data_IF_260310158600
#
_entry.id   IF_260310158600
#
_cell.length_a   1.000
_cell.length_b   1.000
_cell.length_c   1.000
_cell.angle_alpha   90.00
_cell.angle_beta   90.00
_cell.angle_gamma   90.00
#
_symmetry.space_group_name_H-M   'P 1'
#
loop_
_entity.id
_entity.type
_entity.pdbx_description
1 polymer ?
#
# COMPACT_ATOMS: atom_id res chain seq x y z
N UNK A 1 13.31 21.95 5.27
CA UNK A 1 13.70 20.16 4.95
C UNK A 1 13.88 20.00 3.82
N UNK A 2 14.92 19.32 3.71
CA UNK A 2 14.99 18.86 1.90
C UNK A 2 14.40 17.27 1.99
N UNK A 3 14.09 16.81 1.16
CA UNK A 3 13.61 15.42 0.71
C UNK A 3 14.56 15.19 -0.39
N UNK A 4 15.16 14.20 -0.19
CA UNK A 4 15.94 13.18 -1.91
C UNK A 4 15.58 11.92 -1.51
N UNK A 5 14.89 11.31 -2.89
CA UNK A 5 15.01 9.72 -3.03
C UNK A 5 15.22 8.97 -4.05
N UNK A 6 15.85 8.21 -4.28
CA UNK A 6 16.05 7.44 -5.42
C UNK A 6 15.84 5.93 -5.22
N UNK A 7 14.95 5.83 -7.02
CA UNK A 7 15.05 4.27 -6.71
C UNK A 7 15.82 3.28 -8.08
N UNK A 8 16.60 1.97 -7.56
CA UNK A 8 17.36 1.04 -8.46
C UNK A 8 17.02 0.50 -8.69
N UNK A 9 17.51 -0.29 -9.98
CA UNK A 9 16.59 -1.95 -10.24
C UNK A 9 17.76 -2.85 -11.12
N UNK A 10 18.20 -3.69 -10.47
CA UNK A 10 19.12 -4.25 -10.86
C UNK A 10 18.65 -5.80 -11.81
N UNK A 11 19.00 -6.55 -12.98
CA UNK A 11 17.99 -7.44 -13.12
C UNK A 11 19.26 -8.76 -13.60
N UNK A 12 20.94 -8.34 -12.59
CA UNK A 12 21.60 -8.88 -13.02
C UNK A 12 21.46 -10.33 -12.34
N UNK A 13 22.05 -11.41 -12.80
CA UNK A 13 21.67 -13.37 -12.08
C UNK A 13 22.66 -13.15 -11.11
N UNK A 14 23.67 -12.63 -10.83
CA UNK A 14 24.75 -12.84 -9.90
C UNK A 14 24.14 -11.20 -8.88
N UNK A 15 24.42 -11.89 -7.73
CA UNK A 15 23.55 -11.39 -6.48
C UNK A 15 24.73 -9.80 -5.84
N UNK A 16 26.14 -10.53 -5.78
CA UNK A 16 27.04 -9.07 -5.78
C UNK A 16 27.37 -8.30 -6.35
N UNK A 17 26.84 -9.00 -8.05
CA UNK A 17 26.86 -7.52 -9.05
C UNK A 17 25.48 -7.08 -9.06
N UNK A 18 24.52 -7.53 -8.67
CA UNK A 18 23.41 -6.52 -8.66
C UNK A 18 23.27 -5.57 -7.20
N UNK A 19 23.67 -6.25 -6.27
CA UNK A 19 23.89 -4.85 -5.06
C UNK A 19 25.09 -4.48 -5.59
N UNK A 20 26.03 -4.06 -6.16
CA UNK A 20 27.23 -3.57 -6.47
C UNK A 20 26.45 -2.22 -7.74
N UNK A 21 25.80 -2.44 -8.67
CA UNK A 21 24.98 -1.61 -9.72
C UNK A 21 23.87 -0.97 -8.65
N UNK A 22 23.21 -1.77 -7.56
CA UNK A 22 21.91 -0.94 -6.99
C UNK A 22 22.37 0.52 -6.10
N UNK A 23 24.01 -0.37 -5.27
CA UNK A 23 24.10 0.90 -4.76
C UNK A 23 25.07 1.32 -4.90
N UNK A 24 25.76 1.45 -5.79
CA UNK A 24 26.63 2.39 -6.69
C UNK A 24 25.53 3.22 -7.30
N UNK A 25 24.20 3.03 -8.10
CA UNK A 25 23.96 4.18 -8.59
C UNK A 25 23.01 5.15 -6.89
N UNK A 26 22.95 4.40 -6.14
CA UNK A 26 22.30 5.26 -4.96
C UNK A 26 23.52 6.31 -4.49
N UNK A 27 24.75 5.57 -4.27
CA UNK A 27 25.51 6.52 -4.08
C UNK A 27 25.99 7.66 -4.94
N UNK A 28 25.69 7.52 -5.99
CA UNK A 28 25.79 8.67 -6.88
C UNK A 28 24.79 9.68 -7.03
N UNK A 29 23.32 9.05 -6.43
CA UNK A 29 22.07 9.78 -6.40
C UNK A 29 21.83 10.71 -5.21
N UNK A 30 22.50 9.89 -3.92
CA UNK A 30 22.18 10.79 -2.82
C UNK A 30 23.51 10.80 -1.77
N UNK A 31 24.62 9.80 -2.10
CA UNK A 31 26.20 9.31 -1.03
C UNK A 31 25.53 8.63 0.24
N UNK A 32 26.16 8.20 1.08
CA UNK A 32 26.05 7.75 1.85
C UNK A 32 25.43 7.96 2.88
N UNK A 33 24.57 7.03 4.10
CA UNK A 33 23.98 7.07 5.20
C UNK A 33 22.56 7.75 4.90
N UNK A 34 21.84 6.95 3.82
CA UNK A 34 20.50 7.34 3.82
C UNK A 34 19.84 7.12 5.00
N UNK A 35 18.48 7.96 5.30
CA UNK A 35 17.42 7.81 6.25
C UNK A 35 16.88 6.31 6.62
N UNK A 36 16.47 5.91 5.03
CA UNK A 36 16.11 4.36 4.78
C UNK A 36 16.20 3.85 3.75
N UNK A 37 16.79 2.24 3.75
CA UNK A 37 16.84 1.67 2.76
C UNK A 37 15.15 1.12 2.42
N UNK A 38 14.72 0.87 1.38
CA UNK A 38 13.80 -0.08 1.30
C UNK A 38 14.45 -0.82 0.06
N UNK A 39 14.41 -2.38 0.19
CA UNK A 39 14.75 -3.52 -0.22
C UNK A 39 14.11 -4.70 -0.88
N UNK A 40 13.86 -4.89 -2.09
CA UNK A 40 13.15 -5.88 -2.53
C UNK A 40 13.83 -6.98 -3.63
N UNK A 41 13.50 -8.34 -3.32
CA UNK A 41 14.31 -9.15 -4.39
C UNK A 41 13.16 -10.00 -5.10
N UNK A 42 13.17 -10.39 -6.16
CA UNK A 42 12.24 -11.26 -6.63
C UNK A 42 12.82 -13.05 -5.93
N UNK A 43 11.94 -13.83 -6.03
CA UNK A 43 12.23 -15.46 -6.00
C UNK A 43 13.43 -15.68 -6.28
N UNK A 44 13.70 -15.77 -7.44
CA UNK A 44 15.74 -16.14 -7.69
C UNK A 44 16.43 -16.05 -6.69
N UNK A 45 16.60 -14.36 -6.14
CA UNK A 45 17.64 -14.09 -5.14
C UNK A 45 17.34 -14.17 -3.86
N UNK A 46 16.09 -14.68 -3.49
CA UNK A 46 16.29 -15.32 -2.32
C UNK A 46 16.91 -15.88 -1.04
N UNK A 47 17.87 -16.98 -1.81
CA UNK A 47 18.99 -17.24 -1.50
C UNK A 47 20.07 -16.54 -0.74
N UNK A 48 20.42 -15.32 -1.41
CA UNK A 48 21.44 -14.94 -1.59
C UNK A 48 20.89 -13.67 -0.75
N UNK A 49 19.39 -13.20 0.13
CA UNK A 49 19.40 -12.29 0.25
C UNK A 49 20.07 -11.61 1.88
N UNK A 50 20.75 -12.41 2.87
CA UNK A 50 21.43 -12.25 4.13
C UNK A 50 22.67 -11.54 3.28
N UNK A 51 23.42 -12.19 2.21
CA UNK A 51 24.47 -11.66 1.67
C UNK A 51 24.58 -10.46 0.69
N UNK A 52 23.02 -10.53 0.32
CA UNK A 52 22.43 -8.64 -0.45
C UNK A 52 22.66 -7.87 1.06
N UNK A 53 22.11 -8.01 2.10
CA UNK A 53 21.81 -7.19 2.67
C UNK A 53 23.34 -6.93 3.68
N UNK A 54 24.04 -7.97 4.16
CA UNK A 54 25.33 -6.95 4.76
C UNK A 54 25.98 -6.25 3.46
N UNK A 55 26.29 -6.56 2.31
CA UNK A 55 26.34 -5.58 1.55
C UNK A 55 26.15 -4.29 1.50
N UNK A 56 24.64 -4.33 1.64
CA UNK A 56 23.88 -3.08 1.72
C UNK A 56 24.42 -1.91 2.52
N UNK A 57 24.23 -3.03 3.58
CA UNK A 57 24.53 -2.04 5.38
C UNK A 57 26.19 -1.76 4.92
N UNK A 58 27.18 -2.34 4.35
CA UNK A 58 28.09 -1.65 4.36
C UNK A 58 29.00 -1.14 3.51
N UNK A 59 27.66 -1.06 2.47
CA UNK A 59 28.16 -0.32 1.17
C UNK A 59 27.48 1.68 1.47
N UNK A 60 26.50 1.32 2.18
CA UNK A 60 25.31 2.21 2.05
C UNK A 60 25.43 3.14 3.57
N UNK A 61 25.49 2.10 4.70
CA UNK A 61 25.21 2.49 6.17
C UNK A 61 23.86 3.21 6.25
N UNK A 62 22.69 2.63 6.29
CA UNK A 62 21.55 3.30 6.30
C UNK A 62 21.27 3.44 8.07
N UNK A 63 20.62 4.49 8.30
CA UNK A 63 19.67 4.56 9.66
C UNK A 63 18.67 3.28 9.75
N UNK A 64 17.70 3.26 8.84
CA UNK A 64 16.75 2.17 8.30
C UNK A 64 17.04 1.22 7.37
N UNK A 65 16.74 -0.22 7.61
CA UNK A 65 16.85 -0.94 6.38
C UNK A 65 15.93 -1.90 6.76
N UNK A 66 14.75 -2.20 5.35
CA UNK A 66 13.77 -3.05 5.45
C UNK A 66 13.89 -3.75 4.17
N UNK A 67 13.86 -5.05 4.39
CA UNK A 67 13.89 -6.20 3.08
C UNK A 67 13.09 -6.73 2.76
N UNK A 68 12.21 -7.03 1.98
CA UNK A 68 11.40 -8.32 1.60
C UNK A 68 11.89 -8.83 0.17
N UNK A 69 11.09 -10.40 0.33
CA UNK A 69 11.10 -10.76 -0.72
C UNK A 69 9.61 -10.65 -1.85
N UNK A 70 9.45 -10.27 -3.02
CA UNK A 70 8.24 -9.98 -3.84
C UNK A 70 8.26 -10.94 -5.13
N UNK A 71 7.34 -11.54 -5.41
CA UNK A 71 6.97 -11.46 -7.09
C UNK A 71 7.40 -11.02 -7.99
N UNK A 72 6.78 -9.63 -7.80
CA UNK A 72 6.63 -8.41 -8.74
C UNK A 72 7.38 -7.22 -8.27
N UNK A 73 8.22 -6.52 -8.86
CA UNK A 73 8.58 -5.44 -8.55
C UNK A 73 7.95 -4.27 -9.60
N UNK A 74 8.07 -3.00 -8.88
CA UNK A 74 7.66 -1.98 -10.18
C UNK A 74 8.61 -0.62 -9.61
N UNK A 75 9.09 -0.01 -10.91
CA UNK A 75 9.76 0.59 -11.23
C UNK A 75 9.32 2.24 -12.05
N UNK A 76 10.40 3.27 -12.17
CA UNK A 76 9.76 3.84 -12.79
C UNK A 76 9.00 3.61 -14.42
N UNK A 77 8.29 3.12 -15.39
CA UNK A 77 7.65 2.69 -16.24
C UNK A 77 7.54 1.26 -16.36
N UNK A 78 8.03 0.39 -15.36
CA UNK A 78 8.37 -1.07 -15.55
C UNK A 78 8.13 -1.63 -14.35
N UNK A 79 7.87 -3.22 -14.67
CA UNK A 79 7.42 -4.39 -14.10
C UNK A 79 8.40 -5.29 -13.80
N UNK A 80 9.42 -5.80 -13.41
CA UNK A 80 10.05 -7.24 -13.45
C UNK A 80 9.23 -8.00 -12.22
N UNK A 81 8.59 -9.51 -12.92
CA UNK A 81 7.94 -10.22 -12.07
C UNK A 81 8.83 -12.01 -12.28
N UNK A 82 9.05 -12.59 -11.12
CA UNK A 82 9.55 -13.72 -11.05
C UNK A 82 10.58 -13.90 -11.59
N UNK A 83 11.65 -12.84 -12.57
CA UNK A 83 12.88 -12.94 -12.97
C UNK A 83 13.91 -12.72 -12.02
N UNK A 84 15.23 -12.99 -12.09
CA UNK A 84 16.15 -11.94 -11.28
C UNK A 84 15.97 -11.11 -11.00
N UNK A 85 15.51 -10.04 -10.36
CA UNK A 85 15.26 -8.37 -9.95
C UNK A 85 16.00 -8.53 -8.50
N UNK A 86 16.67 -7.48 -8.65
CA UNK A 86 17.05 -6.86 -7.00
C UNK A 86 16.30 -4.97 -7.46
N UNK A 87 15.59 -4.56 -6.18
CA UNK A 87 15.49 -3.17 -6.25
C UNK A 87 15.91 -2.61 -5.35
N UNK A 88 16.35 -1.54 -5.24
CA UNK A 88 16.31 -0.71 -3.64
C UNK A 88 16.02 0.90 -3.88
N UNK A 89 15.33 1.57 -2.86
CA UNK A 89 15.27 2.67 -2.83
C UNK A 89 15.64 3.44 -1.47
N UNK A 90 16.15 4.44 -1.96
CA UNK A 90 16.47 4.62 -0.36
C UNK A 90 16.36 6.47 -0.24
N UNK A 91 15.59 6.75 0.59
CA UNK A 91 15.44 8.48 1.08
C UNK A 91 16.41 9.09 2.01
N UNK A 92 17.08 10.12 1.93
CA UNK A 92 17.51 10.87 2.54
C UNK A 92 16.69 12.38 3.02
N UNK A 93 16.73 12.53 4.48
CA UNK A 93 16.17 13.77 4.78
C UNK A 93 17.60 14.53 5.33
N UNK A 94 17.64 16.35 4.80
CA UNK A 94 18.37 17.12 5.22
C UNK A 94 17.98 18.28 5.91
N UNK A 95 17.92 18.59 6.66
CA UNK A 95 17.42 19.82 7.23
C UNK A 95 18.35 21.13 6.73
N UNK A 96 17.64 21.59 5.92
CA UNK A 96 17.98 23.31 5.22
C UNK A 96 19.09 23.89 6.15
N UNK A 97 19.98 24.64 4.79
CA UNK A 97 21.01 25.35 6.11
C UNK A 97 20.92 26.00 7.11
N UNK A 98 20.17 25.70 8.29
CA UNK A 98 20.29 26.28 9.53
C UNK A 98 22.00 27.21 9.70
N UNK A 99 21.88 28.16 9.65
CA UNK A 99 23.07 28.44 10.48
C UNK A 99 23.26 28.22 11.84
N UNK A 100 24.40 27.69 11.84
CA UNK A 100 24.61 27.80 13.28
C UNK A 100 24.68 28.25 14.41
N UNK A 101 23.89 28.58 14.84
CA UNK A 101 22.83 29.27 16.43
C UNK A 101 23.88 28.90 17.41
N UNK A 102 24.42 29.74 18.13
CA UNK A 102 25.28 29.15 19.14
C UNK A 102 24.33 29.31 20.31
N UNK A 103 23.66 27.51 20.20
CA UNK A 103 22.81 27.16 21.55
C UNK A 103 23.44 26.12 22.04
N UNK A 104 23.21 26.07 23.15
CA UNK A 104 23.29 25.28 24.59
C UNK A 104 23.09 23.54 23.86
N UNK A 105 23.95 22.05 24.31
CA UNK A 105 23.74 21.12 23.68
C UNK A 105 22.55 20.32 23.64
N UNK A 106 22.14 20.85 22.36
CA UNK A 106 20.76 20.32 21.69
C UNK A 106 20.43 18.40 22.19
N UNK A 107 19.17 18.27 22.68
CA UNK A 107 19.17 16.63 22.67
C UNK A 107 19.12 16.69 21.51
N UNK A 108 20.04 14.82 20.70
CA UNK A 108 20.39 14.95 19.76
C UNK A 108 18.51 14.48 18.69
N UNK A 109 18.86 15.25 17.57
CA UNK A 109 17.29 15.45 16.70
C UNK A 109 16.82 14.39 16.96
N UNK A 110 15.56 13.97 17.03
CA UNK A 110 15.22 12.78 16.78
C UNK A 110 14.88 12.35 15.43
N UNK A 111 15.45 10.85 15.12
CA UNK A 111 15.73 10.40 13.87
C UNK A 111 14.36 10.61 13.30
N UNK A 112 14.55 10.71 11.52
CA UNK A 112 13.42 11.30 10.86
C UNK A 112 12.74 10.01 10.57
N UNK A 113 13.01 8.92 10.74
CA UNK A 113 12.95 7.13 10.13
C UNK A 113 12.80 6.32 11.36
N UNK A 114 11.85 5.88 12.36
CA UNK A 114 12.35 5.00 12.77
C UNK A 114 12.30 3.49 12.68
N UNK A 115 12.45 2.75 12.67
CA UNK A 115 12.62 0.96 13.00
C UNK A 115 11.89 0.60 13.77
N UNK A 116 10.73 -0.33 13.34
CA UNK A 116 9.97 -0.79 14.06
C UNK A 116 9.57 -2.38 13.98
N UNK A 117 9.56 -2.85 15.41
CA UNK A 117 9.05 -4.32 14.85
C UNK A 117 7.54 -4.85 15.71
N UNK A 118 7.16 -5.36 15.27
CA UNK A 118 5.77 -5.72 16.11
C UNK A 118 5.71 -7.48 15.98
N UNK A 119 5.63 -8.06 17.15
CA UNK A 119 5.74 -9.66 16.86
C UNK A 119 4.38 -10.15 16.49
N UNK A 120 4.31 -11.38 15.87
CA UNK A 120 2.98 -11.79 15.23
C UNK A 120 2.04 -12.67 16.17
N UNK A 121 2.77 -12.97 18.11
CA UNK A 121 2.19 -12.78 18.64
C UNK A 121 1.27 -11.82 20.08
N UNK A 122 1.46 -10.42 19.50
CA UNK A 122 0.74 -9.33 20.24
C UNK A 122 -0.66 -9.73 20.42
N UNK A 123 -0.59 -9.27 21.99
CA UNK A 123 -2.01 -9.84 22.81
C UNK A 123 -2.85 -8.71 22.63
N UNK A 124 -3.55 -8.94 21.64
CA UNK A 124 -5.43 -7.65 20.97
C UNK A 124 -5.72 -7.41 22.33
N UNK A 125 -5.67 -8.25 23.00
CA UNK A 125 -6.54 -8.32 24.50
C UNK A 125 -6.30 -7.20 25.13
N UNK A 126 -4.75 -6.96 25.71
CA UNK A 126 -4.22 -5.92 26.52
C UNK A 126 -3.84 -5.11 25.79
N UNK A 127 -4.65 -3.85 26.00
CA UNK A 127 -4.00 -2.39 25.13
C UNK A 127 -2.72 -1.88 25.97
N UNK A 128 -2.08 -2.87 27.21
CA UNK A 128 -1.03 -2.34 27.44
C UNK A 128 -0.01 -3.05 26.58
N UNK A 129 0.02 -3.72 26.05
CA UNK A 129 1.06 -4.73 24.85
C UNK A 129 2.10 -3.32 24.76
N UNK A 130 3.73 -3.63 25.44
CA UNK A 130 4.28 -2.79 25.06
C UNK A 130 4.77 -3.29 23.73
N UNK A 131 4.84 -3.85 22.65
CA UNK A 131 4.97 -3.52 21.38
C UNK A 131 4.38 -2.45 20.57
N UNK A 132 2.91 -2.42 20.87
CA UNK A 132 1.71 -1.08 20.47
C UNK A 132 1.94 0.08 21.59
N UNK A 133 2.72 -0.35 22.43
CA UNK A 133 2.73 1.32 23.15
C UNK A 133 3.63 1.84 22.48
N UNK A 134 5.18 1.68 21.60
CA UNK A 134 5.94 2.22 20.89
C UNK A 134 5.31 3.05 20.15
N UNK A 135 3.95 2.34 19.23
CA UNK A 135 3.19 3.41 18.58
C UNK A 135 2.22 4.38 19.13
N UNK A 136 2.03 4.89 20.44
CA UNK A 136 0.84 5.37 21.18
C UNK A 136 1.67 6.53 20.74
N UNK A 137 0.13 7.47 20.36
CA UNK A 137 0.02 9.02 20.03
C UNK A 137 1.51 9.31 18.53
N UNK A 138 1.74 8.17 17.94
CA UNK A 138 2.28 8.00 16.77
C UNK A 138 2.04 9.12 15.72
N UNK A 139 2.90 9.40 15.44
CA UNK A 139 2.06 11.03 13.72
C UNK A 139 3.22 10.39 12.79
N UNK A 140 2.51 10.49 11.33
CA UNK A 140 3.73 10.64 10.21
C UNK A 140 3.10 8.76 9.56
N UNK A 141 3.74 8.59 8.78
CA UNK A 141 3.69 7.40 7.70
C UNK A 141 4.12 5.93 8.41
N UNK A 142 3.56 5.19 8.38
CA UNK A 142 4.03 3.69 8.88
C UNK A 142 4.07 2.86 7.55
N UNK A 143 5.71 2.35 6.89
CA UNK A 143 5.51 1.43 5.91
C UNK A 143 5.54 0.26 6.92
N UNK A 144 4.79 -0.71 6.11
CA UNK A 144 4.67 -1.69 7.09
C UNK A 144 4.58 -3.03 6.50
N UNK A 145 5.44 -4.16 6.70
CA UNK A 145 5.27 -5.50 5.97
C UNK A 145 5.12 -6.58 6.96
N UNK A 146 4.62 -7.11 6.69
CA UNK A 146 4.30 -8.28 7.32
C UNK A 146 3.67 -10.26 6.57
N UNK A 147 4.25 -11.41 7.35
CA UNK A 147 4.27 -12.36 6.95
C UNK A 147 3.04 -12.18 6.04
N UNK A 148 2.48 -13.17 5.31
CA UNK A 148 1.23 -13.70 4.41
C UNK A 148 0.73 -14.52 5.42
N UNK A 149 0.93 -15.66 6.01
CA UNK A 149 0.48 -16.26 7.05
C UNK A 149 -0.30 -15.92 8.36
N UNK A 150 0.07 -14.06 8.10
CA UNK A 150 -0.96 -13.73 9.87
C UNK A 150 -2.03 -13.34 9.51
N UNK A 151 -2.53 -14.41 10.26
CA UNK A 151 -3.93 -14.61 9.89
C UNK A 151 -4.74 -12.93 11.15
N UNK A 152 -4.26 -12.53 11.74
CA UNK A 152 -4.66 -11.45 12.41
C UNK A 152 -4.44 -9.98 12.03
N UNK A 153 -3.91 -9.84 10.75
CA UNK A 153 -3.22 -8.53 10.10
C UNK A 153 -4.19 -7.63 10.35
N UNK A 154 -5.81 -7.90 9.95
CA UNK A 154 -6.90 -6.82 10.00
C UNK A 154 -6.80 -6.53 11.89
N UNK A 155 -7.17 -7.10 12.61
CA UNK A 155 -7.11 -6.80 14.09
C UNK A 155 -5.90 -6.06 14.94
N UNK A 156 -4.53 -6.48 14.04
CA UNK A 156 -3.54 -5.36 14.57
C UNK A 156 -3.17 -3.89 13.86
N UNK A 157 -3.78 -4.06 12.68
CA UNK A 157 -3.82 -3.04 12.21
C UNK A 157 -5.61 -2.11 12.31
N UNK A 158 -6.04 -2.40 13.39
CA UNK A 158 -7.80 -2.14 13.98
C UNK A 158 -6.68 -1.58 15.38
N UNK A 159 -5.92 -2.31 16.15
CA UNK A 159 -5.33 -1.66 17.38
C UNK A 159 -4.51 -0.68 16.91
N UNK A 160 -3.45 -0.97 16.16
CA UNK A 160 -2.58 0.50 15.60
C UNK A 160 -3.59 1.70 15.21
N UNK A 161 -4.53 1.33 14.71
CA UNK A 161 -5.84 2.73 14.49
C UNK A 161 -6.00 3.63 15.99
N UNK A 162 -6.39 2.19 17.04
CA UNK A 162 -6.99 2.74 18.29
C UNK A 162 -5.74 3.76 19.18
N UNK A 163 -4.55 2.85 18.81
CA UNK A 163 -3.51 3.89 19.72
C UNK A 163 -3.13 5.00 19.31
N UNK A 164 -2.64 4.78 17.81
CA UNK A 164 -2.18 6.06 17.12
C UNK A 164 -3.43 6.54 15.86
N UNK A 165 -3.86 7.11 16.41
CA UNK A 165 -5.11 7.28 15.14
C UNK A 165 -4.99 8.03 14.23
N UNK A 166 -3.92 8.99 14.85
CA UNK A 166 -2.78 10.06 13.62
C UNK A 166 -1.95 9.33 12.65
N UNK A 167 -1.42 7.94 13.06
CA UNK A 167 -0.79 7.49 11.82
C UNK A 167 -1.37 7.25 10.88
N UNK A 168 -0.36 7.12 9.71
CA UNK A 168 -1.10 6.50 8.32
C UNK A 168 -0.39 5.57 8.25
N UNK A 169 -0.71 4.11 7.78
CA UNK A 169 -0.39 2.64 7.51
C UNK A 169 -0.02 2.67 5.96
N UNK A 170 0.80 2.40 5.24
CA UNK A 170 0.83 2.14 3.85
C UNK A 170 1.91 0.38 3.78
N UNK A 171 1.44 -0.53 2.77
CA UNK A 171 2.49 -1.32 2.65
C UNK A 171 1.74 -2.57 2.28
N UNK A 172 2.11 -3.87 3.06
CA UNK A 172 1.55 -4.85 2.84
C UNK A 172 1.82 -6.60 3.31
N UNK A 173 0.75 -7.21 3.23
CA UNK A 173 1.94 -8.79 3.28
C UNK A 173 2.85 -9.15 2.51
N UNK A 174 3.67 -9.80 2.50
CA UNK A 174 4.59 -9.87 0.99
C UNK A 174 5.44 -11.43 1.75
N UNK A 175 5.61 -11.65 0.08
CA UNK A 175 6.32 -13.11 0.15
C UNK A 175 6.45 -13.71 -1.53
N UNK A 176 6.71 -15.08 -1.53
CA UNK A 176 6.98 -15.56 -3.12
C UNK A 176 5.23 -16.33 -2.87
N UNK A 177 4.44 -16.60 -3.90
CA UNK A 177 3.57 -17.64 -4.50
C UNK A 177 4.46 -18.89 -5.10
N UNK A 178 5.39 -18.52 -5.20
CA UNK A 178 6.53 -20.02 -6.02
C UNK A 178 6.93 -20.45 -5.04
N UNK A 179 7.42 -19.76 -3.81
CA UNK A 179 7.99 -20.94 -2.39
C UNK A 179 7.16 -20.17 -1.61
N UNK A 180 6.24 -21.31 -0.88
CA UNK A 180 5.44 -21.08 0.06
C UNK A 180 5.89 -21.78 1.27
N UNK A 181 6.33 -20.41 1.76
CA UNK A 181 7.12 -20.58 3.17
C UNK A 181 6.97 -20.01 4.43
N UNK A 182 7.04 -19.40 5.15
CA UNK A 182 7.54 -17.66 6.09
C UNK A 182 8.40 -16.87 4.96
N UNK A 183 7.66 -16.06 5.24
CA UNK A 183 7.92 -14.68 4.49
C UNK A 183 9.29 -14.00 5.42
N UNK A 184 10.20 -14.22 4.56
CA UNK A 184 11.66 -13.36 5.07
C UNK A 184 11.61 -11.62 4.98
N UNK A 185 11.29 -11.15 6.11
CA UNK A 185 11.10 -10.08 6.53
C UNK A 185 12.57 -9.48 7.11
N UNK A 186 13.19 -8.51 6.55
CA UNK A 186 14.53 -8.07 7.30
C UNK A 186 14.01 -6.90 7.99
N UNK A 187 14.70 -6.81 8.97
CA UNK A 187 15.09 -4.91 10.10
C UNK A 187 16.27 -4.63 10.14
N UNK A 188 17.27 -3.94 9.47
CA UNK A 188 18.31 -3.19 9.97
C UNK A 188 19.31 -5.11 10.26
N UNK A 189 19.35 -5.45 9.08
CA UNK A 189 19.82 -6.81 8.78
C UNK A 189 19.31 -7.90 9.45
N UNK A 190 18.72 -8.20 10.51
CA UNK A 190 18.30 -8.81 11.06
C UNK A 190 16.58 -9.92 10.13
N UNK A 191 16.92 -11.14 10.41
CA UNK A 191 15.83 -11.61 9.57
C UNK A 191 14.66 -11.88 11.06
N UNK A 192 13.35 -11.89 10.22
CA UNK A 192 12.22 -12.14 11.15
C UNK A 192 11.39 -12.98 10.08
N UNK A 193 10.58 -14.32 10.56
CA UNK A 193 10.18 -15.20 9.74
C UNK A 193 7.99 -15.37 10.13
N UNK A 194 8.48 -13.98 11.24
CA UNK A 194 6.96 -13.84 11.89
C UNK A 194 6.14 -12.17 11.52
N UNK A 195 4.99 -11.64 12.33
CA UNK A 195 4.90 -10.60 12.58
C UNK A 195 4.92 -9.54 11.38
N UNK A 196 5.58 -8.47 11.80
CA UNK A 196 5.53 -7.31 11.04
C UNK A 196 6.96 -6.25 11.31
N UNK A 197 7.14 -5.84 10.30
CA UNK A 197 8.15 -5.08 10.08
C UNK A 197 7.88 -3.53 9.22
N UNK A 198 8.52 -2.54 10.32
CA UNK A 198 8.29 -1.46 9.93
C UNK A 198 9.33 -0.20 9.86
N UNK A 199 8.77 0.90 8.70
CA UNK A 199 9.83 2.20 9.10
C UNK A 199 8.35 2.89 9.26
N UNK A 200 8.79 3.94 10.39
CA UNK A 200 8.22 5.08 10.70
C UNK A 200 8.61 6.29 10.69
N UNK A 201 8.34 6.73 9.17
CA UNK A 201 8.62 8.44 8.94
C UNK A 201 7.96 9.91 9.03
N UNK A 202 8.78 10.61 10.03
CA UNK A 202 8.36 11.10 10.71
C UNK A 202 6.92 12.21 10.01
N UNK A 203 5.88 12.71 10.82
CA UNK A 203 5.00 13.71 9.82
C UNK A 203 5.99 15.18 9.49
N UNK A 204 6.85 15.34 9.51
CA UNK A 204 7.57 16.22 9.14
C UNK A 204 8.18 16.33 7.91
N UNK A 205 8.75 14.92 7.47
CA UNK A 205 9.04 14.54 5.55
C UNK A 205 7.33 14.76 5.36
N UNK A 206 7.09 15.71 4.16
CA UNK A 206 6.26 15.88 3.17
C UNK A 206 6.17 14.60 2.12
N UNK A 207 4.66 14.01 2.73
CA UNK A 207 4.72 12.60 1.93
C UNK A 207 2.73 12.65 1.41
N UNK A 208 1.94 12.11 0.43
CA UNK A 208 0.71 12.25 0.15
C UNK A 208 0.21 10.84 -0.03
N UNK A 209 -0.46 10.34 0.76
CA UNK A 209 -1.07 9.14 0.56
C UNK A 209 -2.42 9.14 -0.20
N UNK A 210 -2.18 7.64 -1.18
CA UNK A 210 -3.47 7.50 -1.60
C UNK A 210 -3.81 5.80 -1.96
N UNK A 211 -4.85 5.46 -1.97
CA UNK A 211 -5.43 4.18 -2.50
C UNK A 211 -6.23 3.98 -3.06
N UNK A 212 -6.00 3.55 -4.32
CA UNK A 212 -7.04 3.02 -5.76
C UNK A 212 -7.53 1.26 -5.14
N UNK A 213 -8.62 1.00 -4.61
CA UNK A 213 -9.03 -0.25 -4.48
C UNK A 213 -10.00 -0.69 -5.97
N UNK A 214 -9.50 -0.34 -6.90
CA UNK A 214 -9.88 -0.44 -8.28
C UNK A 214 -10.96 -1.24 -8.94
N UNK A 215 -12.24 -0.14 -7.77
CA UNK A 215 -13.55 -0.17 -8.38
C UNK A 215 -14.33 0.81 -8.76
N UNK A 216 -14.70 0.92 -9.74
CA UNK A 216 -15.52 1.78 -10.47
C UNK A 216 -17.28 1.97 -9.56
N UNK A 217 -17.68 2.66 -8.95
CA UNK A 217 -19.26 2.88 -8.52
C UNK A 217 -19.86 3.05 -9.82
N UNK A 218 -21.29 2.28 -9.46
CA UNK A 218 -22.26 2.46 -10.71
C UNK A 218 -23.34 2.38 -9.85
N UNK A 219 -24.65 3.01 -10.45
CA UNK A 219 -26.00 3.40 -9.56
C UNK A 219 -25.75 3.89 -8.64
N UNK A 220 -27.16 4.85 -8.19
CA UNK A 220 -27.34 5.63 -6.87
C UNK A 220 -26.99 4.80 -5.81
N UNK A 221 -26.19 5.60 -4.33
CA UNK A 221 -26.48 4.70 -3.64
C UNK A 221 -27.82 4.69 -2.65
N UNK A 222 -27.91 3.41 -1.97
CA UNK A 222 -29.44 3.11 -1.88
C UNK A 222 -29.04 2.24 -0.30
N UNK A 223 -29.96 2.40 0.21
CA UNK A 223 -30.08 2.41 2.01
C UNK A 223 -30.33 0.79 1.98
N UNK A 224 -29.74 -0.08 2.97
CA UNK A 224 -29.95 -1.34 3.80
C UNK A 224 -31.29 -1.59 4.15
N UNK A 225 -32.31 -1.87 3.71
CA UNK A 225 -33.84 -1.95 4.69
C UNK A 225 -34.32 -3.10 5.17
N UNK A 226 -33.62 -3.83 4.99
CA UNK A 226 -33.87 -5.18 5.33
C UNK A 226 -32.43 -6.48 5.29
N UNK A 227 -32.11 -6.75 6.13
CA UNK A 227 -30.91 -7.40 6.24
C UNK A 227 -30.48 -8.31 7.22
N UNK A 228 -29.84 -9.89 7.39
CA UNK A 228 -29.76 -10.70 8.23
C UNK A 228 -28.25 -11.44 8.05
N UNK A 229 -27.83 -11.11 8.76
CA UNK A 229 -25.92 -11.07 8.95
C UNK A 229 -25.33 -10.49 7.41
N UNK A 230 -24.80 -11.64 6.91
CA UNK A 230 -24.60 -10.69 5.75
C UNK A 230 -24.99 -11.55 4.39
N UNK A 231 -26.80 -11.46 4.54
CA UNK A 231 -27.55 -11.21 3.58
C UNK A 231 -28.70 -10.44 3.54
N UNK A 232 -28.47 -9.50 2.36
CA UNK A 232 -29.23 -8.56 1.75
C UNK A 232 -30.96 -8.98 1.13
N UNK A 233 -31.59 -8.42 1.60
CA UNK A 233 -33.06 -8.70 1.43
C UNK A 233 -33.47 -7.96 0.87
N UNK A 234 -33.21 -6.70 1.45
CA UNK A 234 -34.03 -5.36 0.41
C UNK A 234 -33.28 -4.03 0.78
N UNK A 235 -33.37 -3.11 -0.45
CA UNK A 235 -32.50 -2.21 -0.56
C UNK A 235 -33.39 -0.86 -1.08
N UNK A 236 -33.53 0.00 -0.19
CA UNK A 236 -34.96 1.17 -0.69
C UNK A 236 -36.19 0.64 -0.89
N UNK A 237 -36.01 -0.77 0.53
CA UNK A 237 -37.52 -1.10 0.09
C UNK A 237 -37.81 -2.03 -0.86
N UNK A 238 -37.02 -2.21 -1.46
CA UNK A 238 -36.97 -3.18 -3.02
C UNK A 238 -36.13 -4.44 -2.95
N UNK A 239 -36.45 -5.32 -3.67
CA UNK A 239 -36.18 -7.18 -3.32
C UNK A 239 -34.36 -6.41 -3.96
N UNK A 240 -33.48 -6.73 -3.27
CA UNK A 240 -32.31 -6.79 -3.50
C UNK A 240 -31.59 -7.28 -4.60
N UNK A 241 -32.50 -8.71 -5.20
CA UNK A 241 -31.63 -9.42 -6.18
C UNK A 241 -32.52 -8.35 -7.35
N UNK A 242 -33.28 -7.56 -7.48
CA UNK A 242 -34.01 -7.28 -8.62
C UNK A 242 -33.40 -6.28 -8.84
N UNK A 243 -32.99 -5.57 -8.09
CA UNK A 243 -32.62 -4.28 -8.01
C UNK A 243 -30.67 -4.43 -8.88
N UNK A 244 -30.05 -5.71 -8.30
CA UNK A 244 -28.68 -5.84 -8.80
C UNK A 244 -28.99 -6.33 -10.38
N UNK A 245 -30.30 -7.04 -10.75
CA UNK A 245 -30.42 -7.46 -12.05
C UNK A 245 -30.71 -6.20 -12.54
N UNK A 246 -31.58 -5.20 -12.26
CA UNK A 246 -31.75 -4.04 -13.30
C UNK A 246 -29.97 -2.87 -13.45
N UNK A 247 -29.44 -2.97 -12.25
CA UNK A 247 -27.95 -2.40 -12.61
C UNK A 247 -27.36 -3.32 -13.58
N UNK A 248 -27.10 -4.24 -13.09
CA UNK A 248 -26.40 -5.45 -14.52
C UNK A 248 -27.12 -5.46 -16.13
N UNK A 249 -28.24 -5.07 -15.71
CA UNK A 249 -28.55 -4.84 -17.12
C UNK A 249 -28.37 -3.70 -17.90
N UNK A 250 -27.96 -2.51 -17.09
CA UNK A 250 -27.14 -1.07 -17.98
C UNK A 250 -26.23 -1.21 -18.31
N UNK A 251 -25.09 -2.50 -17.86
CA UNK A 251 -23.75 -2.68 -18.34
C UNK A 251 -23.98 -3.22 -19.68
N UNK A 252 -22.65 -2.80 -20.60
CA UNK A 252 -22.78 -3.16 -21.95
C UNK A 252 -22.75 -4.91 -22.10
N UNK A 253 -23.42 -5.41 -23.16
CA UNK A 253 -23.86 -7.16 -23.07
C UNK A 253 -22.48 -7.79 -23.10
N UNK A 254 -21.43 -7.23 -24.03
CA UNK A 254 -20.58 -8.49 -23.80
C UNK A 254 -20.04 -8.61 -22.86
N UNK A 255 -19.89 -7.42 -21.66
CA UNK A 255 -19.35 -7.48 -20.76
C UNK A 255 -19.88 -7.89 -19.20
N UNK A 256 -21.08 -8.43 -19.49
CA UNK A 256 -22.39 -8.90 -18.39
C UNK A 256 -21.93 -9.97 -17.52
N UNK A 257 -20.88 -10.74 -18.39
CA UNK A 257 -20.54 -12.21 -17.66
C UNK A 257 -19.38 -12.16 -16.71
N UNK A 258 -18.36 -11.02 -17.61
CA UNK A 258 -17.34 -10.27 -16.38
C UNK A 258 -17.98 -9.75 -15.52
N UNK A 259 -19.28 -9.03 -15.42
CA UNK A 259 -19.30 -7.65 -14.17
C UNK A 259 -19.88 -8.62 -13.11
N UNK A 260 -20.84 -9.81 -13.06
CA UNK A 260 -21.10 -11.04 -12.23
C UNK A 260 -20.00 -11.11 -11.07
N UNK A 261 -19.04 -11.55 -12.17
CA UNK A 261 -17.55 -11.78 -10.77
C UNK A 261 -17.32 -10.86 -10.46
N UNK A 262 -17.04 -9.63 -11.08
CA UNK A 262 -16.57 -8.17 -11.29
C UNK A 262 -17.57 -7.39 -9.99
N UNK A 263 -18.42 -8.10 -9.22
CA UNK A 263 -19.72 -7.12 -9.07
C UNK A 263 -19.61 -6.83 -7.60
N UNK A 264 -19.25 -5.82 -6.88
CA UNK A 264 -18.49 -5.83 -5.48
C UNK A 264 -19.94 -4.21 -5.12
N UNK A 265 -20.00 -4.39 -3.81
CA UNK A 265 -20.59 -3.35 -3.01
C UNK A 265 -19.41 -2.74 -2.35
N UNK A 266 -19.94 -1.25 -2.03
CA UNK A 266 -19.10 -0.07 -1.21
C UNK A 266 -20.09 0.71 -0.38
N UNK A 267 -19.93 0.47 0.83
CA UNK A 267 -20.28 0.85 2.02
C UNK A 267 -19.36 1.86 2.73
N UNK A 268 -20.47 3.18 1.97
CA UNK A 268 -20.27 4.43 2.79
C UNK A 268 -20.44 4.93 4.07
N UNK A 269 -20.06 5.54 5.26
CA UNK A 269 -19.64 5.80 6.34
C UNK A 269 -21.05 6.78 6.64
N UNK A 270 -21.40 7.76 6.19
CA UNK A 270 -22.34 8.46 6.04
C UNK A 270 -23.00 9.30 4.68
N UNK A 271 -23.95 9.10 4.76
CA UNK A 271 -24.88 10.18 3.75
C UNK A 271 -24.89 11.34 2.98
N UNK A 272 -23.43 12.00 3.76
CA UNK A 272 -22.56 13.45 3.40
C UNK A 272 -21.21 13.32 2.78
N UNK A 273 -20.52 11.81 3.05
CA UNK A 273 -18.83 11.98 2.63
C UNK A 273 -19.37 12.08 0.99
N UNK A 274 -18.38 12.92 0.25
CA UNK A 274 -18.74 12.75 -1.51
C UNK A 274 -18.23 11.27 -2.07
N UNK A 275 -19.62 10.88 -2.68
CA UNK A 275 -19.98 9.73 -3.18
C UNK A 275 -18.75 8.51 -3.51
N UNK A 276 -17.74 8.54 -2.85
CA UNK A 276 -16.95 7.33 -2.67
C UNK A 276 -17.16 6.53 -1.36
N UNK A 277 -17.47 5.37 -2.34
CA UNK A 277 -17.37 4.41 -0.71
C UNK A 277 -16.39 4.13 -0.13
N UNK A 278 -16.02 3.75 1.00
CA UNK A 278 -14.96 3.61 2.03
C UNK A 278 -14.27 2.33 1.90
N UNK A 279 -15.01 1.63 1.75
CA UNK A 279 -15.02 0.01 1.88
C UNK A 279 -15.37 -0.91 0.93
N UNK A 280 -14.76 -1.54 -0.01
CA UNK A 280 -15.50 -2.75 -0.98
C UNK A 280 -15.33 -4.06 -0.46
N UNK A 281 -16.68 -4.60 -0.83
CA UNK A 281 -16.39 -6.33 -0.76
C UNK A 281 -17.23 -7.11 -2.05
N UNK A 282 -17.56 -8.58 -1.94
CA UNK A 282 -17.62 -9.04 -2.92
C UNK A 282 -19.10 -9.73 -2.98
N UNK A 283 -20.31 -9.62 -3.50
CA UNK A 283 -21.06 -10.56 -4.28
C UNK A 283 -20.61 -12.21 -4.08
N UNK A 284 -21.31 -12.60 -3.06
CA UNK A 284 -20.50 -14.16 -2.92
C UNK A 284 -22.18 -15.29 -3.94
N UNK A 285 -23.18 -14.31 -3.61
CA UNK A 285 -24.19 -14.98 -4.44
C UNK A 285 -25.35 -14.59 -4.61
N UNK A 286 -26.55 -15.14 -4.89
CA UNK A 286 -28.14 -14.70 -4.63
C UNK A 286 -28.99 -15.90 -4.67
N UNK A 287 -30.01 -15.67 -3.95
CA UNK A 287 -31.18 -16.82 -3.49
C UNK A 287 -32.29 -16.05 -4.64
N UNK A 288 -32.93 -16.79 -5.69
CA UNK A 288 -33.88 -16.34 -5.90
C UNK A 288 -35.21 -16.54 -5.40
N UNK A 289 -35.39 -17.52 -4.82
CA UNK A 289 -37.01 -17.46 -3.99
C UNK A 289 -37.13 -16.56 -2.45
N UNK A 290 -35.51 -16.34 -2.08
CA UNK A 290 -35.62 -14.98 -1.13
C UNK A 290 -35.91 -13.32 -1.44
N UNK A 291 -35.18 -13.94 -2.78
CA UNK A 291 -35.29 -12.47 -3.54
C UNK A 291 -33.61 -11.58 -3.07
N UNK A 292 -32.76 -12.26 -3.01
CA UNK A 292 -31.79 -11.57 -1.86
C UNK A 292 -30.27 -12.05 -2.32
N UNK A 293 -29.56 -11.49 -2.12
CA UNK A 293 -28.32 -11.62 -2.50
C UNK A 293 -27.23 -11.36 -1.10
N UNK A 294 -26.51 -12.19 -0.99
CA UNK A 294 -25.37 -12.90 -0.05
C UNK A 294 -24.13 -12.06 -0.68
N UNK A 295 -23.23 -11.65 0.32
CA UNK A 295 -22.24 -10.54 0.46
C UNK A 295 -21.05 -10.83 1.68
N UNK A 296 -19.61 -11.01 1.24
CA UNK A 296 -18.65 -10.89 2.39
C UNK A 296 -19.02 -10.72 3.14
N UNK A 297 -19.36 -9.51 3.63
CA UNK A 297 -19.51 -8.75 5.39
C UNK A 297 -20.96 -8.92 5.64
N UNK A 298 -21.28 -8.67 7.05
CA UNK A 298 -22.41 -8.12 7.45
C UNK A 298 -22.63 -6.96 7.34
N UNK A 299 -23.69 -6.86 6.96
CA UNK A 299 -23.83 -5.44 6.71
C UNK A 299 -25.40 -5.14 7.41
N UNK A 300 -25.37 -4.03 8.22
CA UNK A 300 -26.54 -3.85 9.30
C UNK A 300 -27.38 -2.62 8.24
N UNK A 301 -28.51 -2.93 9.07
CA UNK A 301 -29.88 -2.11 9.05
C UNK A 301 -29.40 -0.40 8.85
N UNK A 302 -30.01 0.32 7.76
CA UNK A 302 -29.66 1.44 7.73
C UNK A 302 -28.28 2.27 6.93
N UNK A 303 -27.18 0.67 6.86
CA UNK A 303 -26.08 1.10 5.85
C UNK A 303 -26.70 1.82 4.53
N UNK A 304 -25.55 2.71 4.33
CA UNK A 304 -25.78 2.83 2.53
C UNK A 304 -24.54 2.58 2.01
N UNK A 305 -25.15 1.64 0.58
CA UNK A 305 -24.47 0.76 0.01
C UNK A 305 -24.07 1.14 -1.40
N UNK A 306 -23.35 1.11 -2.27
CA UNK A 306 -23.43 1.39 -3.35
C UNK A 306 -22.86 0.35 -4.11
N UNK A 307 -23.19 -0.13 -5.22
CA UNK A 307 -22.67 -0.91 -6.36
C UNK A 307 -21.41 -0.40 -6.91
N UNK A 308 -20.66 -1.48 -7.05
CA UNK A 308 -19.49 -1.13 -8.01
C UNK A 308 -19.00 -2.25 -8.88
N UNK A 309 -18.28 -2.03 -10.33
CA UNK A 309 -17.69 -2.83 -10.83
C UNK A 309 -15.90 -2.80 -10.52
N UNK A 310 -15.44 -4.28 -10.18
CA UNK A 310 -13.60 -4.52 -10.40
C UNK A 310 -13.43 -5.05 -11.98
N UNK A 311 -12.71 -4.67 -12.37
CA UNK A 311 -11.91 -5.26 -13.79
C UNK A 311 -11.10 -4.35 -14.05
N UNK A 312 -10.13 -5.00 -15.34
CA UNK A 312 -8.61 -3.87 -15.03
C UNK A 312 -9.20 -2.48 -15.55
N UNK A 313 -10.13 -2.26 -16.37
CA UNK A 313 -10.48 -1.10 -17.06
C UNK A 313 -11.06 0.15 -15.53
N UNK A 314 -11.91 -0.83 -14.95
CA UNK A 314 -12.30 0.18 -13.62
C UNK A 314 -11.11 0.52 -12.46
N UNK A 315 -10.06 -0.68 -12.78
CA UNK A 315 -8.85 -0.64 -12.00
C UNK A 315 -7.90 0.56 -12.57
N UNK A 316 -8.11 0.84 -13.48
CA UNK A 316 -7.51 2.00 -14.53
C UNK A 316 -7.63 3.27 -14.24
N UNK A 317 -9.11 3.12 -14.51
CA UNK A 317 -10.00 4.45 -14.03
C UNK A 317 -9.53 5.09 -12.41
N UNK A 318 -10.07 4.53 -11.75
CA UNK A 318 -9.98 4.34 -10.35
C UNK A 318 -8.41 4.66 -9.96
N UNK A 319 -7.20 4.23 -10.44
CA UNK A 319 -5.98 4.35 -9.91
C UNK A 319 -5.44 6.09 -10.84
N UNK A 320 -6.18 6.20 -11.95
CA UNK A 320 -5.89 7.24 -12.38
C UNK A 320 -6.46 8.84 -11.99
N UNK A 321 -7.68 8.16 -11.47
CA UNK A 321 -8.63 9.15 -10.52
C UNK A 321 -7.98 9.35 -9.33
N UNK A 322 -7.24 8.75 -8.87
CA UNK A 322 -6.74 8.69 -6.94
C UNK A 322 -5.35 9.40 -7.26
N UNK A 323 -4.84 9.20 -8.78
CA UNK A 323 -3.24 10.23 -9.03
C UNK A 323 -3.90 11.27 -9.19
N UNK A 324 -4.41 11.68 -9.91
CA UNK A 324 -5.11 12.90 -10.25
C UNK A 324 -5.35 14.10 -8.77
N UNK A 325 -5.30 13.53 -7.89
CA UNK A 325 -5.71 14.51 -6.59
C UNK A 325 -4.49 14.94 -5.91
N UNK A 326 -3.07 14.08 -6.78
CA UNK A 326 -2.11 14.52 -5.88
C UNK A 326 -0.68 15.51 -6.55
N UNK A 327 -0.38 16.14 -6.15
CA UNK A 327 0.47 16.94 -6.77
C UNK A 327 1.81 16.02 -7.55
N UNK A 328 2.42 16.51 -8.18
CA UNK A 328 3.24 16.30 -9.04
C UNK A 328 4.63 15.75 -7.83
N UNK A 329 4.83 14.79 -8.08
CA UNK A 329 5.64 13.57 -7.27
C UNK A 329 7.26 13.66 -7.95
N UNK A 330 8.28 13.76 -7.04
CA UNK A 330 10.04 13.33 -7.50
C UNK A 330 9.94 11.74 -7.23
N UNK A 331 9.07 10.90 -6.15
CA UNK A 331 9.00 9.48 -6.03
C UNK A 331 7.67 9.02 -5.58
N UNK A 332 7.56 7.90 -5.91
CA UNK A 332 6.33 6.89 -5.56
C UNK A 332 6.78 6.05 -5.14
N UNK A 333 6.31 5.40 -3.73
CA UNK A 333 6.28 3.93 -3.08
C UNK A 333 4.97 3.58 -3.62
N UNK A 334 4.78 2.26 -3.94
CA UNK A 334 3.97 1.27 -4.58
C UNK A 334 3.48 0.26 -3.92
N UNK A 335 2.18 -0.35 -3.09
CA UNK A 335 2.40 -1.50 -2.78
C UNK A 335 1.27 -1.94 -3.24
N UNK A 336 1.04 -2.58 -4.28
CA UNK A 336 -0.55 -3.47 -5.12
C UNK A 336 -0.51 -4.61 -4.85
N UNK A 337 -1.80 -4.42 -5.23
CA UNK A 337 -1.92 -6.54 -4.61
C UNK A 337 -1.58 -7.78 -5.59
N UNK A 338 -0.84 -8.47 -5.37
CA UNK A 338 -0.27 -9.44 -6.12
C UNK A 338 -1.47 -10.35 -7.71
N UNK A 339 -2.74 -10.32 -7.58
CA UNK A 339 -3.85 -10.40 -8.37
C UNK A 339 -3.89 -9.18 -9.63
N UNK A 340 -3.61 -7.77 -9.26
CA UNK A 340 -3.37 -6.68 -10.10
C UNK A 340 -1.78 -7.07 -11.01
N UNK A 341 -1.93 -8.45 -12.09
CA UNK A 341 -0.95 -8.80 -12.50
C UNK A 341 -1.03 -8.84 -14.44
N UNK A 342 0.17 -8.99 -14.76
CA UNK A 342 -0.03 -8.78 -16.28
C UNK A 342 -1.36 -9.57 -17.18
N UNK A 343 -1.68 -10.65 -16.12
CA UNK A 343 -3.00 -11.05 -16.94
C UNK A 343 -4.29 -10.82 -16.59
N UNK A 344 -4.72 -9.76 -15.44
CA UNK A 344 -5.50 -8.86 -14.76
C UNK A 344 -5.59 -7.87 -16.11
N UNK A 345 -4.69 -7.25 -16.15
CA UNK A 345 -4.36 -6.12 -17.08
C UNK A 345 -4.17 -6.39 -18.72
N UNK A 346 -3.57 -7.25 -18.94
CA UNK A 346 -3.44 -7.87 -20.58
C UNK A 346 -2.58 -7.49 -21.35
N UNK A 347 -1.46 -6.79 -20.07
CA UNK A 347 -0.16 -6.37 -20.88
C UNK A 347 0.70 -5.75 -19.71
N UNK A 348 2.21 -5.85 -20.00
CA UNK A 348 3.25 -6.20 -19.05
C UNK A 348 3.15 -4.06 -18.68
N UNK A 349 4.17 -4.27 -17.29
CA UNK A 349 3.89 -2.31 -16.86
C UNK A 349 3.31 -1.52 -16.68
N UNK A 350 1.85 -2.51 -16.97
CA UNK A 350 0.76 -1.11 -16.42
C UNK A 350 0.62 -0.16 -15.58
N UNK A 351 0.36 -0.76 -14.15
CA UNK A 351 0.49 0.13 -13.25
C UNK A 351 1.64 0.95 -12.66
N UNK A 352 2.99 0.32 -13.11
CA UNK A 352 4.42 1.10 -12.72
C UNK A 352 4.22 2.19 -14.16
N UNK A 353 3.45 2.05 -15.62
CA UNK A 353 3.77 3.02 -16.35
C UNK A 353 2.41 4.14 -15.96
N UNK A 354 1.52 3.51 -15.47
CA UNK A 354 -0.26 4.48 -14.88
C UNK A 354 0.94 5.38 -13.91
N UNK A 355 1.13 4.84 -13.47
CA UNK A 355 1.75 6.07 -11.89
C UNK A 355 2.67 6.65 -12.16
N UNK A 356 3.96 6.26 -12.91
CA UNK A 356 4.83 7.23 -13.48
C UNK A 356 4.47 8.59 -14.14
N UNK A 357 3.71 8.37 -15.33
CA UNK A 357 3.06 9.03 -16.30
C UNK A 357 1.96 9.87 -15.51
N UNK A 358 1.56 9.72 -14.44
CA UNK A 358 0.31 10.66 -13.99
C UNK A 358 1.24 11.35 -12.99
N UNK A 359 2.40 11.30 -11.81
CA UNK A 359 3.17 11.99 -11.13
C UNK A 359 4.33 12.35 -11.69
N UNK A 360 4.02 12.13 -12.32
CA UNK A 360 5.65 12.50 -13.95
C UNK A 360 6.96 12.33 -12.26
N UNK A 361 6.97 11.21 -12.05
CA UNK A 361 7.77 10.80 -11.17
C UNK A 361 9.21 10.54 -11.40
N UNK A 362 10.47 10.86 -10.96
CA UNK A 362 11.49 10.05 -11.51
C UNK A 362 12.16 9.11 -10.48
N UNK A 363 11.65 8.43 -9.17
CA UNK A 363 11.82 7.42 -8.46
C UNK A 363 10.69 6.87 -8.63
N UNK A 364 10.22 5.20 -9.11
CA UNK A 364 8.84 4.62 -8.26
C UNK A 364 10.00 3.45 -7.81
N UNK A 365 9.34 3.21 -6.59
CA UNK A 365 9.67 1.85 -6.28
C UNK A 365 8.61 1.08 -5.52
N UNK A 366 8.07 -0.48 -6.12
CA UNK A 366 6.83 -1.38 -5.48
C UNK A 366 7.49 -2.27 -5.91
N UNK A 367 6.04 -2.60 -5.18
CA UNK A 367 6.34 -4.54 -4.79
C UNK A 367 5.16 -5.27 -5.14
N UNK A 368 4.54 -6.11 -5.32
CA UNK A 368 3.26 -6.80 -5.02
C UNK A 368 3.13 -7.49 -3.76
N UNK A 369 1.83 -7.22 -3.00
CA UNK A 369 1.53 -7.85 -1.73
C UNK A 369 0.28 -8.73 -1.93
N UNK A 370 0.19 -9.87 -0.84
CA UNK A 370 -0.90 -10.42 -1.10
C UNK A 370 -1.85 -9.75 -0.29
N UNK A 371 -1.72 -9.28 0.71
CA UNK A 371 -2.80 -8.34 1.31
C UNK A 371 -2.25 -6.69 1.48
N UNK A 372 -3.18 -5.61 0.93
CA UNK A 372 -2.57 -4.40 1.03
C UNK A 372 -2.91 -3.77 2.01
N UNK A 373 -2.43 -3.18 2.39
CA UNK A 373 -2.44 -2.04 3.78
C UNK A 373 -2.43 -0.95 3.32
N UNK A 374 -3.24 -0.38 3.85
CA UNK A 374 -4.15 1.35 3.33
C UNK A 374 -4.80 2.06 4.29
N UNK A 375 -4.22 3.70 4.55
CA UNK A 375 -5.33 4.44 5.50
C UNK A 375 -5.69 5.02 4.91
N UNK A 376 -7.34 5.13 5.25
CA UNK A 376 -8.60 5.68 4.87
C UNK A 376 -8.95 6.54 5.62
N UNK A 377 -10.31 7.53 5.54
CA UNK A 377 -11.25 7.76 6.65
C UNK A 377 -11.45 6.90 7.87
N UNK A 378 -11.84 5.71 7.16
CA UNK A 378 -12.42 4.98 8.38
C UNK A 378 -10.80 4.59 9.34
N UNK A 379 -9.82 4.69 9.31
CA UNK A 379 -8.58 4.16 9.76
C UNK A 379 -7.72 3.29 8.64
N UNK A 380 -7.35 2.35 9.33
CA UNK A 380 -6.06 1.63 8.52
C UNK A 380 -6.50 0.12 8.58
N UNK A 381 -6.79 -0.73 7.12
CA UNK A 381 -7.68 -1.47 6.34
C UNK A 381 -6.56 -2.45 5.90
N UNK A 382 -7.14 -3.79 5.81
CA UNK A 382 -6.51 -4.51 4.56
C UNK A 382 -7.93 -4.53 3.75
N UNK A 383 -6.67 -4.17 2.88
CA UNK A 383 -7.42 -3.81 1.24
C UNK A 383 -6.82 -5.49 0.17
N UNK A 384 -8.31 -5.50 -0.20
CA UNK A 384 -7.97 -6.74 -1.14
C UNK A 384 -7.70 -6.13 -2.87
N UNK A 385 -7.10 -6.60 -3.92
CA UNK A 385 -7.33 -6.31 -5.08
C UNK A 385 -6.86 -4.53 -5.06
N UNK A 386 -5.89 -4.30 -4.41
CA UNK A 386 -6.32 -2.66 -4.30
C UNK A 386 -4.46 -2.17 -4.31
N UNK A 387 -4.11 -0.81 -5.20
CA UNK A 387 -2.86 -0.24 -4.95
C UNK A 387 -2.85 0.65 -3.84
N UNK A 388 -2.02 0.89 -2.78
CA UNK A 388 -1.62 1.82 -1.61
C UNK A 388 -0.26 2.59 -1.80
N UNK A 389 -0.43 3.74 -2.34
CA UNK A 389 0.41 4.68 -2.75
C UNK A 389 1.05 6.16 -2.14
N UNK A 390 2.01 5.45 -1.49
CA UNK A 390 2.82 6.99 -0.93
C UNK A 390 3.45 7.81 -2.02
N UNK A 391 3.30 8.85 -2.28
CA UNK A 391 3.91 10.09 -3.10
C UNK A 391 4.90 10.83 -2.09
N UNK A 392 6.20 11.36 -2.77
CA UNK A 392 6.88 12.54 -1.83
C UNK A 392 6.67 13.77 -2.97
N UNK A 393 6.39 14.48 -2.24
CA UNK A 393 6.01 15.82 -3.95
C UNK A 393 7.11 16.65 -3.84
N UNK A 394 7.20 17.37 -5.53
CA UNK A 394 8.46 17.89 -5.15
C UNK A 394 8.27 18.94 -4.79
N UNK A 395 9.47 19.50 -4.13
CA UNK A 395 9.87 20.16 -3.14
C UNK A 395 10.02 21.56 -3.55
N UNK A 396 8.60 22.47 -3.42
CA UNK A 396 8.88 23.66 -4.41
C UNK A 396 9.78 24.89 -4.04
N UNK A 397 10.47 25.42 -4.89
CA UNK A 397 11.44 26.36 -5.00
C UNK A 397 10.32 27.22 -4.92
N UNK A 398 10.65 28.17 -3.40
CA UNK A 398 10.05 28.89 -3.05
C UNK A 398 10.42 30.06 -4.55
N UNK A 399 9.19 30.79 -4.99
CA UNK A 399 8.93 31.76 -5.87
C UNK A 399 9.36 32.73 -5.74
N UNK A 400 11.00 33.00 -6.10
CA UNK A 400 11.46 33.76 -5.41
C UNK A 400 10.49 34.72 -6.84
N UNK A 401 9.98 35.63 -6.62
CA UNK A 401 8.85 36.29 -7.07
C UNK A 401 10.08 37.43 -7.82
N UNK A 402 9.92 37.06 -8.83
CA UNK A 402 10.45 38.26 -10.30
C UNK A 402 9.99 39.73 -9.84
N UNK A 403 11.15 40.38 -9.54
CA UNK A 403 11.03 41.64 -9.35
C UNK A 403 10.94 42.62 -10.78
#
# INVERSE_FOLDING_TARGET
MAVRIASTLSEHPLATHAVGECAGALLEAGGHAPDLVLLSVTPPLTGALEDILGATLALLAPGVELAVTSDRILTAGREVTLTTALSMCALWVTDGLSLPTLQTPAEEPEPRVKAIRLSGCIDLEKPDDSELEQLRAATGTLILFGDPSLRRAAQILRSISEVAPGLRVIGGTTGSSRNPGPARLFLNGQMHTDGLIAALISPQVPTNETVSQGCTAFGAPMLVTRAERNVMYELDGRSALEVVQELLATVALDSRPAARDALRIGVAQTKESDHNPIHYFGVLGADKAAKSIMVEEEVGLGTTVQFALRDARSATEDLLAVLSTLPRAQACLAFTSGSRNLAYFGGPHHEASVISEALHAAAVWGISCFDVFGSNTAGVQVLDHAASLLSFPVSGRADFGSI
#
